data_IF_050979711423
#
_entry.id   IF_050979711423
#
_cell.length_a   1.000
_cell.length_b   1.000
_cell.length_c   1.000
_cell.angle_alpha   90.00
_cell.angle_beta   90.00
_cell.angle_gamma   90.00
#
_symmetry.space_group_name_H-M   'P 1'
#
loop_
_entity.id
_entity.type
_entity.pdbx_description
1 polymer ?
#
# COMPACT_ATOMS: atom_id res chain seq x y z
N UNK A 1 -5.10 -24.19 4.48
CA UNK A 1 -5.02 -25.69 6.33
C UNK A 1 -3.89 -24.93 6.98
N UNK A 2 -2.81 -24.12 6.46
CA UNK A 2 -2.12 -23.61 7.65
C UNK A 2 -2.49 -22.48 8.20
N UNK A 3 -3.10 -21.40 7.71
CA UNK A 3 -3.70 -20.59 8.60
C UNK A 3 -4.33 -21.14 9.53
N UNK A 4 -5.61 -21.88 9.33
CA UNK A 4 -5.70 -22.44 10.50
C UNK A 4 -5.01 -23.28 11.74
N UNK A 5 -4.36 -23.93 11.27
CA UNK A 5 -2.75 -24.16 12.32
C UNK A 5 -2.67 -22.86 13.29
N UNK A 6 -2.06 -22.32 12.00
CA UNK A 6 -1.58 -20.68 13.45
C UNK A 6 -2.38 -20.26 14.14
N UNK A 7 -3.58 -20.29 13.58
CA UNK A 7 -5.05 -19.51 14.54
C UNK A 7 -5.19 -20.06 15.50
N UNK A 8 -5.25 -22.26 15.80
CA UNK A 8 -5.43 -23.14 16.71
C UNK A 8 -4.01 -22.74 17.63
N UNK A 9 -2.79 -22.73 17.71
CA UNK A 9 -1.44 -23.07 18.07
C UNK A 9 -1.50 -21.95 18.90
N UNK A 10 -1.66 -20.22 18.07
CA UNK A 10 -1.40 -19.52 18.78
C UNK A 10 -2.53 -18.61 19.50
N UNK A 11 -3.67 -19.02 19.16
CA UNK A 11 -5.16 -18.34 19.91
C UNK A 11 -5.84 -19.55 21.12
N UNK A 12 -4.77 -20.86 21.11
CA UNK A 12 -5.89 -21.82 22.12
C UNK A 12 -7.28 -22.38 21.06
N UNK A 13 -7.79 -21.77 20.62
CA UNK A 13 -9.38 -21.49 19.63
C UNK A 13 -9.32 -23.48 19.58
N UNK A 14 -10.32 -24.12 19.82
CA UNK A 14 -10.58 -25.11 19.72
C UNK A 14 -11.49 -25.62 18.44
N UNK A 15 -11.17 -24.24 17.31
CA UNK A 15 -11.41 -24.74 15.86
C UNK A 15 -11.95 -23.68 15.12
N UNK A 16 -11.71 -24.01 14.14
CA UNK A 16 -11.79 -22.72 12.80
C UNK A 16 -12.69 -22.68 11.83
N UNK A 17 -14.06 -21.58 11.44
CA UNK A 17 -14.88 -22.02 10.20
C UNK A 17 -14.13 -20.87 9.34
N UNK A 18 -14.12 -21.46 8.09
CA UNK A 18 -13.96 -20.95 7.21
C UNK A 18 -14.99 -20.45 5.65
N UNK A 19 -15.41 -20.21 5.14
CA UNK A 19 -16.06 -19.87 3.84
C UNK A 19 -15.40 -19.57 2.51
N UNK A 20 -15.28 -19.68 1.40
CA UNK A 20 -14.68 -18.90 0.41
C UNK A 20 -16.02 -18.27 0.05
N UNK A 21 -15.21 -16.61 -0.63
CA UNK A 21 -15.77 -15.95 -1.07
C UNK A 21 -15.12 -15.00 -2.30
N UNK A 22 -16.38 -14.99 -3.42
CA UNK A 22 -15.93 -14.14 -4.61
C UNK A 22 -15.22 -12.75 -3.93
N UNK A 23 -14.02 -12.40 -4.99
CA UNK A 23 -13.27 -11.30 -5.10
C UNK A 23 -13.02 -10.71 -6.82
N UNK A 24 -13.81 -9.69 -6.99
CA UNK A 24 -13.31 -8.91 -7.71
C UNK A 24 -12.73 -8.00 -7.29
N UNK A 25 -11.49 -8.29 -8.43
CA UNK A 25 -10.19 -7.33 -8.18
C UNK A 25 -9.85 -5.90 -9.41
N UNK A 26 -9.78 -4.72 -8.85
CA UNK A 26 -9.33 -4.00 -10.04
C UNK A 26 -7.87 -4.44 -10.40
N UNK A 27 -7.15 -3.90 -11.48
CA UNK A 27 -6.36 -4.37 -11.93
C UNK A 27 -5.17 -3.28 -11.81
N UNK A 28 -3.69 -3.48 -11.05
CA UNK A 28 -3.30 -2.45 -10.47
C UNK A 28 -1.65 -3.00 -10.88
N UNK A 29 -0.75 -1.60 -11.21
CA UNK A 29 0.63 -1.22 -11.47
C UNK A 29 1.38 -0.93 -10.53
N UNK A 30 2.43 -1.53 -10.26
CA UNK A 30 3.49 -0.81 -9.19
C UNK A 30 4.24 0.59 -9.98
N UNK A 31 4.29 0.80 -9.71
CA UNK A 31 5.42 2.42 -9.92
C UNK A 31 6.37 2.91 -9.05
N UNK A 32 7.02 3.62 -8.82
CA UNK A 32 7.99 4.38 -8.23
C UNK A 32 8.09 5.72 -8.28
N UNK A 33 7.87 6.90 -7.62
CA UNK A 33 8.42 8.22 -7.97
C UNK A 33 9.36 8.85 -7.31
N UNK A 34 10.16 9.81 -7.55
CA UNK A 34 11.30 10.42 -6.97
C UNK A 34 10.55 11.90 -6.01
N UNK A 35 10.49 11.67 -4.70
CA UNK A 35 9.94 12.56 -3.88
C UNK A 35 11.46 13.32 -3.21
N UNK A 36 11.31 14.52 -3.70
CA UNK A 36 12.58 14.85 -3.37
C UNK A 36 14.01 14.37 -3.24
N UNK A 37 14.20 13.86 -4.11
CA UNK A 37 15.47 12.35 -3.99
C UNK A 37 14.73 11.24 -3.51
N UNK A 38 13.95 10.90 -2.88
CA UNK A 38 13.30 9.73 -2.03
C UNK A 38 12.05 9.29 -3.11
N UNK A 39 12.99 7.66 -3.65
CA UNK A 39 11.93 6.66 -3.97
C UNK A 39 10.76 6.26 -3.03
N UNK A 40 9.36 6.64 -3.79
CA UNK A 40 7.99 6.41 -3.04
C UNK A 40 7.35 5.37 -4.46
N UNK A 41 7.28 4.13 -3.63
CA UNK A 41 6.02 3.04 -4.11
C UNK A 41 4.57 3.66 -4.45
N UNK A 42 4.20 3.48 -5.26
CA UNK A 42 2.88 3.60 -5.79
C UNK A 42 2.42 2.95 -6.34
N UNK A 43 0.84 2.59 -5.72
CA UNK A 43 -0.08 1.71 -6.63
C UNK A 43 -1.01 2.21 -7.59
N UNK A 44 -0.62 1.85 -8.76
CA UNK A 44 -1.61 2.52 -9.72
C UNK A 44 -2.98 1.51 -10.24
N UNK A 45 -3.97 2.15 -10.30
CA UNK A 45 -5.43 1.19 -11.26
C UNK A 45 -5.32 2.36 -11.79
N UNK A 46 -6.72 2.22 -12.80
CA UNK A 46 -7.50 3.21 -13.13
C UNK A 46 -7.72 4.18 -12.90
N UNK A 47 -7.54 5.83 -13.07
CA UNK A 47 -8.05 7.04 -12.36
C UNK A 47 -7.26 7.15 -10.86
N UNK A 48 -6.85 5.97 -10.24
CA UNK A 48 -6.58 6.16 -8.78
C UNK A 48 -4.93 5.71 -8.98
N UNK A 49 -4.11 6.64 -7.84
CA UNK A 49 -2.79 6.21 -6.95
C UNK A 49 -3.39 6.14 -5.71
N UNK A 50 -2.18 5.45 -5.24
CA UNK A 50 -2.04 5.22 -4.01
C UNK A 50 -0.52 5.22 -4.12
N UNK A 51 -0.05 6.03 -2.85
CA UNK A 51 1.28 6.22 -2.25
C UNK A 51 1.66 4.50 -1.21
N UNK A 52 2.67 3.94 -1.43
CA UNK A 52 2.70 2.83 0.03
C UNK A 52 3.01 3.51 1.41
N UNK A 53 2.54 3.35 2.11
CA UNK A 53 2.35 3.67 3.29
C UNK A 53 3.98 3.85 4.08
N UNK A 54 4.33 2.32 4.13
CA UNK A 54 5.67 2.73 4.27
C UNK A 54 6.79 3.46 4.33
N UNK A 55 6.84 3.58 2.65
CA UNK A 55 7.54 4.38 2.20
C UNK A 55 7.69 6.03 2.58
N UNK A 56 6.08 6.32 2.41
CA UNK A 56 5.73 7.38 2.96
C UNK A 56 6.06 8.07 4.07
N UNK A 57 5.86 6.70 5.29
CA UNK A 57 6.46 6.88 6.23
C UNK A 57 7.75 6.85 6.26
N UNK A 58 8.37 6.48 5.47
CA UNK A 58 9.95 6.54 5.84
C UNK A 58 10.41 7.95 5.42
N UNK A 59 9.99 8.27 4.47
CA UNK A 59 9.94 10.02 3.89
C UNK A 59 9.77 10.83 4.58
N UNK A 60 8.27 10.53 5.72
CA UNK A 60 8.03 11.69 6.68
C UNK A 60 9.29 11.74 7.87
N UNK A 61 9.47 10.54 7.95
CA UNK A 61 10.14 10.13 9.21
C UNK A 61 11.89 11.29 8.97
N UNK A 62 12.51 11.16 7.52
CA UNK A 62 13.47 11.13 7.29
C UNK A 62 13.37 13.06 7.23
N UNK A 63 12.01 13.70 6.53
CA UNK A 63 11.97 15.26 6.28
C UNK A 63 11.04 15.88 7.33
N UNK A 64 10.75 15.23 8.29
CA UNK A 64 9.55 15.89 9.22
C UNK A 64 8.54 16.43 8.80
N UNK A 65 8.55 16.23 7.64
CA UNK A 65 6.57 16.40 7.08
C UNK A 65 5.87 15.43 7.65
N UNK A 66 4.50 15.83 7.92
CA UNK A 66 3.36 14.96 8.25
C UNK A 66 3.31 13.68 7.38
N UNK A 67 3.04 12.63 7.71
CA UNK A 67 2.40 11.85 6.49
C UNK A 67 1.51 12.00 5.39
N UNK A 68 0.91 12.43 6.09
CA UNK A 68 -0.73 13.16 4.96
C UNK A 68 0.13 14.21 3.64
N UNK A 69 0.90 15.00 3.97
CA UNK A 69 1.50 15.69 3.08
C UNK A 69 2.59 14.60 2.71
N UNK A 70 3.35 14.07 2.74
CA UNK A 70 4.06 13.17 1.82
C UNK A 70 3.36 12.39 0.91
N UNK A 71 1.85 11.68 1.32
CA UNK A 71 1.15 11.38 0.29
C UNK A 71 0.99 11.96 -0.80
N UNK A 72 -0.21 12.74 -0.50
CA UNK A 72 -0.19 14.39 -1.15
C UNK A 72 0.59 14.77 -2.38
N UNK A 73 1.84 15.01 -1.47
CA UNK A 73 2.78 14.84 -2.47
C UNK A 73 3.60 14.30 -3.51
N UNK A 74 3.65 12.98 -3.21
CA UNK A 74 4.43 12.16 -4.01
C UNK A 74 2.74 11.06 -5.23
N UNK A 75 1.25 11.36 -4.80
CA UNK A 75 0.98 11.28 -5.46
C UNK A 75 0.99 12.43 -6.80
N UNK A 76 1.21 13.62 -6.21
CA UNK A 76 1.24 14.87 -7.23
C UNK A 76 2.19 14.23 -8.51
N UNK A 77 3.44 14.26 -7.98
CA UNK A 77 4.15 13.88 -8.49
C UNK A 77 4.06 12.62 -9.78
N UNK A 78 3.55 11.66 -8.76
CA UNK A 78 2.84 10.61 -10.20
C UNK A 78 2.44 11.07 -11.25
N UNK A 79 0.92 12.58 -10.62
CA UNK A 79 0.26 12.86 -11.73
C UNK A 79 1.17 13.53 -12.99
N UNK A 80 1.92 14.37 -12.37
CA UNK A 80 2.68 15.32 -13.20
C UNK A 80 3.29 14.54 -14.10
N UNK A 81 3.52 13.20 -13.86
CA UNK A 81 4.71 12.90 -14.72
C UNK A 81 4.51 11.95 -15.73
N UNK A 82 2.68 11.94 -15.80
CA UNK A 82 1.89 10.93 -16.33
C UNK A 82 1.95 11.68 -18.01
N UNK A 83 2.08 11.28 -18.81
CA UNK A 83 1.54 11.37 -20.35
C UNK A 83 -0.14 12.44 -20.44
N UNK A 84 0.08 13.39 -21.16
CA UNK A 84 -1.56 13.89 -21.69
C UNK A 84 -2.08 12.35 -22.65
#
# INVERSE_FOLDING_TARGET
AEVARVLTTETGSLGVRGHAVERWSVARSFETVDLDGHQVGVKVSTGRVKVEHDDAARVAAATGLPLREVVARAEAVWRDSQPE
#
